data_IF_286298260821
#
_entry.id   IF_286298260821
#
_cell.length_a   1.000
_cell.length_b   1.000
_cell.length_c   1.000
_cell.angle_alpha   90.00
_cell.angle_beta   90.00
_cell.angle_gamma   90.00
#
_symmetry.space_group_name_H-M   'P 1'
#
loop_
_entity.id
_entity.type
_entity.pdbx_description
1 polymer ?
#
# COMPACT_ATOMS: atom_id res chain seq x y z
N UNK A 1 33.35 36.78 -26.88
CA UNK A 1 33.63 35.86 -27.36
C UNK A 1 33.91 34.64 -26.27
N UNK A 2 34.81 35.23 -25.21
CA UNK A 2 35.60 34.88 -24.04
C UNK A 2 34.53 34.28 -22.56
N UNK A 3 33.61 35.75 -22.30
CA UNK A 3 32.39 35.66 -21.61
C UNK A 3 31.46 35.11 -22.13
N UNK A 4 31.36 34.30 -23.19
CA UNK A 4 29.91 33.64 -23.72
C UNK A 4 29.98 32.10 -23.03
N UNK A 5 31.31 31.84 -23.33
CA UNK A 5 31.59 30.77 -22.93
C UNK A 5 31.86 30.29 -21.58
N UNK A 6 32.14 31.51 -20.60
CA UNK A 6 32.00 31.12 -19.23
C UNK A 6 30.82 30.96 -19.21
N UNK A 7 29.67 31.90 -19.16
CA UNK A 7 28.43 31.67 -19.23
C UNK A 7 28.05 30.51 -19.59
N UNK A 8 28.22 29.64 -20.34
CA UNK A 8 27.60 28.47 -20.91
C UNK A 8 28.35 27.38 -20.30
N UNK A 9 29.73 27.97 -19.54
CA UNK A 9 30.53 26.49 -19.10
C UNK A 9 29.90 26.48 -17.47
N UNK A 10 29.28 27.52 -16.99
CA UNK A 10 28.89 27.41 -15.52
C UNK A 10 27.15 27.23 -15.33
N UNK A 11 26.56 27.61 -16.77
CA UNK A 11 24.84 26.74 -16.82
C UNK A 11 25.12 25.61 -16.48
N UNK A 12 26.16 25.21 -17.71
CA UNK A 12 26.48 23.39 -17.33
C UNK A 12 26.36 22.80 -16.19
N UNK A 13 27.74 23.35 -15.55
CA UNK A 13 28.10 23.00 -14.17
C UNK A 13 26.43 23.48 -13.36
N UNK A 14 25.67 24.19 -13.58
CA UNK A 14 24.27 23.99 -12.28
C UNK A 14 23.22 23.32 -12.87
N UNK A 15 23.22 22.90 -14.47
CA UNK A 15 22.27 21.62 -14.62
C UNK A 15 22.91 20.19 -14.40
N UNK A 16 23.59 19.98 -13.67
CA UNK A 16 24.61 18.30 -13.75
C UNK A 16 24.56 18.32 -12.10
N UNK A 17 24.30 19.52 -11.01
CA UNK A 17 24.66 18.77 -10.00
C UNK A 17 22.67 19.03 -9.10
N UNK A 18 21.73 18.28 -10.04
CA UNK A 18 20.22 18.38 -8.95
C UNK A 18 21.21 16.42 -9.08
N UNK A 19 20.60 16.51 -7.78
CA UNK A 19 20.45 15.47 -6.86
C UNK A 19 19.15 14.23 -7.71
N UNK A 20 19.23 13.62 -8.57
CA UNK A 20 17.96 12.65 -8.46
C UNK A 20 17.99 12.07 -7.35
N UNK A 21 16.60 12.31 -6.42
CA UNK A 21 16.38 11.69 -4.86
C UNK A 21 15.22 10.60 -6.23
N UNK A 22 15.99 9.20 -6.41
CA UNK A 22 14.79 8.38 -6.32
C UNK A 22 14.60 8.16 -4.79
N UNK A 23 13.22 8.34 -4.53
CA UNK A 23 12.41 7.35 -3.15
C UNK A 23 12.66 6.07 -3.69
N UNK A 24 13.21 4.96 -2.34
CA UNK A 24 13.58 3.75 -2.55
C UNK A 24 11.73 3.47 -2.42
N UNK A 25 11.30 2.11 -2.75
CA UNK A 25 10.13 1.68 -2.19
C UNK A 25 10.20 1.23 -1.13
N UNK A 26 9.21 1.53 0.15
CA UNK A 26 9.32 0.85 1.43
C UNK A 26 9.17 -0.85 1.20
N UNK A 27 9.80 -1.21 1.83
CA UNK A 27 10.69 -2.91 1.93
C UNK A 27 9.64 -3.37 3.15
N UNK A 28 8.55 -4.36 2.45
CA UNK A 28 7.86 -4.84 3.62
C UNK A 28 8.34 -6.60 3.49
N UNK A 29 7.76 -7.05 5.18
CA UNK A 29 8.19 -8.47 5.39
C UNK A 29 6.33 -8.64 5.51
N UNK A 30 6.76 -10.18 5.22
CA UNK A 30 5.23 -11.10 4.90
C UNK A 30 5.10 -11.39 6.53
N UNK A 31 4.35 -11.44 7.34
CA UNK A 31 3.95 -11.69 8.51
C UNK A 31 2.93 -12.96 8.91
N UNK A 32 2.09 -12.37 7.95
CA UNK A 32 0.89 -13.64 7.84
C UNK A 32 0.39 -13.68 6.15
N UNK A 33 -0.32 -15.00 6.20
CA UNK A 33 -0.83 -15.43 4.74
C UNK A 33 -2.17 -16.64 4.93
N UNK A 34 -3.14 -16.06 4.64
CA UNK A 34 -4.26 -16.95 4.29
C UNK A 34 -4.54 -17.17 2.80
N UNK A 35 -5.16 -18.49 2.76
CA UNK A 35 -5.74 -18.69 1.56
C UNK A 35 -7.35 -19.46 1.10
N UNK A 36 -7.89 -19.27 0.46
CA UNK A 36 -9.30 -19.78 0.55
C UNK A 36 -10.23 -19.30 -0.73
N UNK A 37 -10.59 -20.62 -1.14
CA UNK A 37 -11.49 -21.23 -2.45
C UNK A 37 -13.12 -20.69 -2.13
N UNK A 38 -13.04 -19.66 -3.17
CA UNK A 38 -14.61 -19.32 -3.58
C UNK A 38 -15.19 -20.42 -4.18
N UNK A 39 -16.73 -20.64 -4.21
CA UNK A 39 -17.11 -21.63 -4.70
C UNK A 39 -17.37 -21.62 -6.25
N UNK A 40 -16.40 -20.92 -6.75
CA UNK A 40 -16.13 -20.83 -8.52
C UNK A 40 -14.98 -21.45 -8.85
N UNK A 41 -14.15 -21.61 -7.69
CA UNK A 41 -13.05 -22.31 -7.96
C UNK A 41 -11.86 -21.13 -7.75
N UNK A 42 -12.08 -20.29 -7.65
CA UNK A 42 -11.21 -18.83 -7.44
C UNK A 42 -10.65 -18.79 -6.43
N UNK A 43 -8.91 -18.60 -6.39
CA UNK A 43 -8.07 -18.75 -4.88
C UNK A 43 -8.04 -17.21 -4.47
N UNK A 44 -8.60 -16.98 -3.35
CA UNK A 44 -8.42 -15.68 -2.79
C UNK A 44 -7.44 -16.01 -1.68
N UNK A 45 -6.38 -15.16 -1.53
CA UNK A 45 -5.34 -14.93 -0.86
C UNK A 45 -4.92 -13.17 -0.47
N UNK A 46 -5.10 -13.70 1.22
CA UNK A 46 -5.42 -12.30 2.16
C UNK A 46 -3.90 -12.34 2.65
N UNK A 47 -2.98 -11.24 2.58
CA UNK A 47 -1.22 -11.29 3.27
C UNK A 47 -1.57 -10.00 3.72
N UNK A 48 -0.85 -10.39 4.93
CA UNK A 48 -0.16 -9.38 5.92
C UNK A 48 0.73 -8.84 6.07
N UNK A 49 1.38 -7.69 5.82
CA UNK A 49 2.67 -7.28 5.59
C UNK A 49 3.18 -6.10 6.17
N UNK A 50 4.37 -6.00 7.16
CA UNK A 50 4.79 -5.25 7.91
C UNK A 50 6.36 -4.44 7.64
N UNK A 51 6.41 -2.99 7.81
CA UNK A 51 7.82 -2.48 7.54
C UNK A 51 8.46 -2.59 8.70
N UNK A 52 9.88 -3.30 8.37
CA UNK A 52 10.95 -3.50 9.32
C UNK A 52 11.37 -2.36 10.72
N UNK A 53 10.78 -2.04 11.90
CA UNK A 53 10.89 -1.08 12.53
C UNK A 53 11.96 -1.14 13.43
N UNK A 54 13.09 0.28 13.01
CA UNK A 54 14.35 0.42 13.43
C UNK A 54 14.86 1.09 14.10
N UNK A 55 13.98 1.31 15.00
CA UNK A 55 13.83 2.59 16.35
C UNK A 55 13.39 1.67 17.21
N UNK A 56 14.41 2.18 18.46
CA UNK A 56 14.77 1.45 19.99
C UNK A 56 14.07 1.77 20.96
N UNK A 57 13.42 3.35 20.34
CA UNK A 57 12.43 3.93 21.53
C UNK A 57 10.94 2.84 21.71
N UNK A 58 10.57 3.74 22.90
CA UNK A 58 9.27 3.47 23.27
C UNK A 58 8.33 4.06 22.66
N UNK A 59 8.21 5.23 22.12
CA UNK A 59 7.09 5.47 21.12
C UNK A 59 7.87 5.47 19.68
N UNK A 60 7.05 4.91 19.02
CA UNK A 60 7.59 4.54 17.21
C UNK A 60 6.34 4.08 16.17
N UNK A 61 6.79 4.19 14.99
CA UNK A 61 5.58 4.02 13.70
C UNK A 61 5.85 3.10 13.38
N UNK A 62 4.77 1.64 13.52
CA UNK A 62 4.53 0.71 12.67
C UNK A 62 3.87 1.46 11.30
N UNK A 63 4.25 0.94 10.47
CA UNK A 63 3.39 0.89 8.86
C UNK A 63 3.34 -0.88 8.16
N UNK A 64 2.09 -1.11 8.12
CA UNK A 64 1.55 -2.02 7.86
C UNK A 64 0.59 -2.55 6.25
N UNK A 65 0.61 -3.32 5.77
CA UNK A 65 -0.13 -3.43 5.03
C UNK A 65 -1.02 -4.76 4.56
N UNK A 66 -2.07 -4.43 4.44
CA UNK A 66 -3.00 -5.94 3.65
C UNK A 66 -3.71 -6.17 2.20
N UNK A 67 -3.22 -7.03 2.29
CA UNK A 67 -3.17 -7.39 0.55
C UNK A 67 -4.46 -8.34 0.36
N UNK A 68 -5.30 -8.14 -0.35
CA UNK A 68 -6.93 -8.99 -0.90
C UNK A 68 -6.50 -9.38 -2.41
N UNK A 69 -6.46 -10.70 -2.67
CA UNK A 69 -5.72 -11.09 -3.90
C UNK A 69 -6.83 -12.03 -4.61
N UNK A 70 -7.20 -11.76 -5.39
CA UNK A 70 -8.29 -12.44 -6.37
C UNK A 70 -7.95 -12.90 -7.26
N UNK A 71 -7.68 -14.54 -7.13
CA UNK A 71 -7.11 -15.31 -8.28
C UNK A 71 -5.75 -14.74 -9.09
N UNK A 72 -5.79 -14.82 -10.30
CA UNK A 72 -4.51 -13.81 -10.76
C UNK A 72 -5.06 -12.56 -11.39
N UNK A 73 -5.82 -12.13 -10.92
CA UNK A 73 -7.49 -10.94 -11.73
C UNK A 73 -6.45 -9.66 -11.01
N UNK A 74 -6.45 -9.41 -9.83
CA UNK A 74 -6.21 -8.16 -9.22
C UNK A 74 -5.86 -8.38 -7.37
N UNK A 75 -5.07 -7.54 -7.05
CA UNK A 75 -5.05 -7.36 -5.52
C UNK A 75 -5.52 -5.59 -4.95
N UNK A 76 -6.37 -6.10 -4.44
CA UNK A 76 -6.64 -4.82 -3.41
C UNK A 76 -6.09 -4.68 -2.10
N UNK A 77 -5.51 -3.78 -1.29
CA UNK A 77 -4.51 -3.02 -0.81
C UNK A 77 -5.00 -2.14 0.45
N UNK A 78 -4.88 -2.57 1.43
CA UNK A 78 -5.16 -1.38 2.57
C UNK A 78 -3.85 -1.22 3.00
N UNK A 79 -3.34 0.22 3.63
CA UNK A 79 -1.84 0.63 4.19
C UNK A 79 -2.66 1.15 5.34
N UNK A 80 -2.06 1.03 6.29
CA UNK A 80 -1.91 2.10 7.81
C UNK A 80 -0.76 2.44 8.77
N UNK A 81 -0.50 3.52 8.94
CA UNK A 81 0.44 3.76 9.75
C UNK A 81 -0.27 3.75 11.31
N UNK A 82 0.67 3.58 12.14
CA UNK A 82 0.25 3.24 13.60
C UNK A 82 1.36 4.05 14.67
N UNK A 83 0.71 5.36 15.26
CA UNK A 83 1.79 5.40 16.57
C UNK A 83 1.64 4.24 17.53
N UNK A 84 2.56 3.93 18.28
CA UNK A 84 2.54 2.96 19.11
C UNK A 84 3.33 3.26 19.89
N UNK A 85 3.03 3.72 21.47
CA UNK A 85 3.54 3.93 22.65
C UNK A 85 3.32 2.22 23.36
N UNK A 86 4.45 1.86 23.38
CA UNK A 86 4.97 0.23 23.52
C UNK A 86 3.79 -0.10 25.52
N UNK A 87 3.44 -0.99 25.19
CA UNK A 87 3.00 -1.48 26.57
C UNK A 87 1.40 -0.68 26.94
N UNK A 88 1.63 0.59 26.22
CA UNK A 88 0.87 1.64 27.20
C UNK A 88 -0.46 1.80 26.07
N UNK A 89 -0.39 2.56 24.72
CA UNK A 89 -1.62 3.20 23.80
C UNK A 89 -0.53 2.71 22.32
N UNK A 90 -1.80 2.53 21.40
CA UNK A 90 -1.92 2.95 20.18
C UNK A 90 -2.76 3.53 18.98
N UNK A 91 -2.46 4.12 18.16
CA UNK A 91 -3.38 4.67 17.65
C UNK A 91 -3.01 4.85 15.93
N UNK A 92 -3.90 4.22 14.82
CA UNK A 92 -4.04 4.61 13.58
C UNK A 92 -3.55 6.04 13.52
N UNK A 93 -2.70 6.49 12.64
CA UNK A 93 -2.23 8.02 12.26
C UNK A 93 -3.05 8.49 10.86
N UNK A 94 -2.39 7.49 9.50
CA UNK A 94 -2.74 7.68 8.68
C UNK A 94 -3.59 6.19 7.77
N UNK A 95 -4.30 6.30 6.87
CA UNK A 95 -4.53 4.98 6.19
C UNK A 95 -4.69 5.33 4.56
N UNK A 96 -4.96 4.49 4.12
CA UNK A 96 -4.83 4.49 2.42
C UNK A 96 -4.74 3.07 2.00
N UNK A 97 -5.64 3.33 0.68
CA UNK A 97 -5.95 2.16 -0.06
C UNK A 97 -4.53 1.92 -1.71
N UNK A 98 -4.66 0.89 -1.83
CA UNK A 98 -3.92 0.77 -3.17
C UNK A 98 -4.87 -0.36 -4.02
N UNK A 99 -4.57 -0.74 -5.08
CA UNK A 99 -4.83 -1.69 -5.79
C UNK A 99 -3.70 -2.02 -7.18
N UNK A 100 -3.82 -3.04 -7.80
CA UNK A 100 -3.31 -4.15 -8.38
C UNK A 100 -3.90 -4.87 -9.61
N UNK A 101 -3.91 -4.60 -11.12
CA UNK A 101 -5.12 -4.94 -11.85
C UNK A 101 -3.79 -5.89 -12.99
N UNK A 102 -4.03 -7.41 -13.12
CA UNK A 102 -3.17 -7.52 -13.70
C UNK A 102 -3.73 -8.42 -14.93
N UNK A 103 -5.79 -8.71 -14.49
CA UNK A 103 -6.34 -8.70 -15.65
C UNK A 103 -6.93 -7.72 -16.32
N UNK A 104 -7.04 -7.51 -17.85
CA UNK A 104 -7.66 -6.36 -18.16
C UNK A 104 -8.67 -6.01 -18.42
N UNK A 105 -9.64 -7.61 -18.20
CA UNK A 105 -11.12 -7.26 -18.09
C UNK A 105 -11.46 -7.02 -16.67
N UNK A 106 -10.46 -6.53 -15.77
CA UNK A 106 -11.31 -5.89 -14.65
C UNK A 106 -10.97 -4.55 -14.02
N UNK A 107 -11.76 -4.00 -13.55
CA UNK A 107 -11.67 -2.53 -13.14
C UNK A 107 -11.92 -2.28 -12.40
N UNK A 108 -11.25 -1.39 -11.49
CA UNK A 108 -11.60 -0.98 -10.19
C UNK A 108 -12.61 0.38 -10.43
N UNK A 109 -13.89 0.05 -9.78
CA UNK A 109 -14.68 0.78 -10.09
C UNK A 109 -14.87 2.33 -8.91
N UNK A 110 -14.45 1.62 -7.71
CA UNK A 110 -14.14 2.65 -6.73
C UNK A 110 -13.41 2.24 -5.99
N UNK A 111 -13.22 2.89 -5.04
CA UNK A 111 -11.66 2.43 -3.36
C UNK A 111 -12.29 3.73 -3.00
N UNK A 112 -12.13 3.45 -1.01
CA UNK A 112 -12.55 4.08 -0.24
C UNK A 112 -11.17 4.09 1.02
N UNK A 113 -10.87 4.60 1.68
CA UNK A 113 -10.27 4.01 3.05
C UNK A 113 -10.66 5.39 4.11
N UNK A 114 -10.21 4.67 5.52
CA UNK A 114 -10.52 5.17 6.72
C UNK A 114 -9.88 4.71 7.66
N UNK A 115 -9.81 5.21 8.77
CA UNK A 115 -8.86 4.56 9.89
C UNK A 115 -9.86 5.28 11.54
N UNK A 116 -9.63 3.83 12.26
CA UNK A 116 -10.84 4.91 13.58
C UNK A 116 -9.84 3.73 14.94
N UNK A 117 -9.28 4.08 15.55
CA UNK A 117 -8.99 4.02 16.90
C UNK A 117 -7.33 3.58 16.33
N UNK A 118 -7.49 2.36 16.65
CA UNK A 118 -6.01 1.15 16.05
C UNK A 118 -6.07 0.48 14.95
N UNK A 119 -7.71 0.38 13.94
CA UNK A 119 -7.46 -0.19 12.64
C UNK A 119 -7.51 0.91 11.68
N UNK A 120 -6.66 0.44 10.37
CA UNK A 120 -7.03 1.23 9.10
C UNK A 120 -7.85 0.07 7.89
N UNK A 121 -9.39 0.25 7.75
CA UNK A 121 -10.03 -0.22 6.57
C UNK A 121 -9.80 0.32 5.72
N UNK A 122 -9.86 -0.63 4.20
CA UNK A 122 -10.12 0.10 3.02
C UNK A 122 -11.34 -0.92 2.30
N UNK A 123 -12.14 -0.08 1.19
CA UNK A 123 -13.00 -0.81 1.01
C UNK A 123 -13.15 -0.18 -0.45
N UNK A 124 -13.60 -1.37 -1.58
CA UNK A 124 -13.22 -0.99 -3.02
C UNK A 124 -14.53 -1.82 -3.71
N UNK A 125 -14.50 -1.56 -5.29
CA UNK A 125 -15.26 -2.28 -6.06
C UNK A 125 -14.74 -2.51 -7.38
N UNK A 126 -14.39 -3.90 -7.69
CA UNK A 126 -13.55 -4.27 -8.54
C UNK A 126 -14.51 -4.69 -9.64
N UNK A 127 -14.55 -4.55 -10.94
CA UNK A 127 -15.82 -5.14 -11.99
C UNK A 127 -14.97 -5.75 -13.16
N UNK A 128 -15.51 -6.80 -13.23
CA UNK A 128 -14.85 -7.91 -14.59
C UNK A 128 -15.56 -6.99 -15.65
N UNK A 129 -15.62 -7.09 -17.24
CA UNK A 129 -16.11 -6.52 -18.10
C UNK A 129 -15.89 -7.70 -19.10
N UNK A 130 -16.58 -8.28 -19.95
CA UNK A 130 -16.75 -8.78 -21.50
C UNK A 130 -17.82 -8.41 -22.43
N UNK A 131 -17.05 -8.06 -23.51
CA UNK A 131 -17.68 -7.26 -24.27
C UNK A 131 -18.25 -5.69 -24.35
N UNK A 132 -17.84 -5.10 -23.70
CA UNK A 132 -18.01 -3.75 -22.72
C UNK A 132 -19.49 -3.67 -21.91
N UNK A 133 -19.81 -5.05 -21.43
CA UNK A 133 -20.89 -4.95 -20.31
C UNK A 133 -19.92 -5.79 -19.07
N UNK A 134 -20.70 -5.39 -17.98
CA UNK A 134 -20.26 -5.91 -16.74
C UNK A 134 -20.91 -7.45 -16.65
N UNK A 135 -19.62 -8.40 -16.38
CA UNK A 135 -20.48 -9.46 -16.07
C UNK A 135 -19.97 -9.93 -14.54
N UNK A 136 -19.40 -9.28 -14.51
CA UNK A 136 -19.03 -9.75 -12.60
C UNK A 136 -18.59 -8.25 -11.68
N UNK A 137 -19.07 -8.42 -10.52
CA UNK A 137 -18.57 -7.59 -9.83
C UNK A 137 -18.27 -8.00 -7.92
N UNK A 138 -16.98 -7.74 -7.59
CA UNK A 138 -16.65 -8.20 -5.82
C UNK A 138 -16.30 -6.77 -5.67
N UNK A 139 -16.36 -7.16 -3.94
CA UNK A 139 -16.90 -5.49 -3.32
C UNK A 139 -15.28 -6.07 -2.01
N UNK A 140 -13.99 -6.25 -2.23
CA UNK A 140 -13.24 -6.70 -1.32
C UNK A 140 -13.14 -4.93 -0.08
N UNK A 141 -13.26 -5.65 1.11
CA UNK A 141 -13.18 -4.90 2.08
C UNK A 141 -12.22 -6.11 3.55
N UNK A 142 -11.40 -5.09 3.45
CA UNK A 142 -10.09 -5.86 4.01
C UNK A 142 -8.88 -4.39 5.29
N UNK A 143 -8.92 -4.78 6.16
CA UNK A 143 -8.65 -4.29 7.19
C UNK A 143 -7.55 -4.38 8.17
N UNK A 144 -6.13 -3.74 8.51
CA UNK A 144 -5.52 -4.14 9.34
C UNK A 144 -5.31 -3.04 10.85
N UNK A 145 -5.38 -3.71 11.68
CA UNK A 145 -4.88 -3.47 13.22
C UNK A 145 -3.62 -3.52 13.57
N UNK A 146 -3.23 -2.39 14.65
CA UNK A 146 -2.41 -2.82 14.95
C UNK A 146 -2.52 -2.74 16.90
N UNK A 147 -1.69 -4.16 17.84
CA UNK A 147 -1.78 -3.94 19.14
C UNK A 147 -1.16 -2.39 19.68
N UNK A 148 -0.54 -2.34 21.31
CA UNK A 148 -0.44 -1.43 21.77
C UNK A 148 1.09 -2.21 21.84
N UNK A 149 1.64 -3.34 21.34
CA UNK A 149 3.20 -4.07 21.58
C UNK A 149 3.69 -3.56 20.05
N UNK A 150 2.73 -3.20 19.22
CA UNK A 150 3.50 -2.80 17.56
C UNK A 150 3.05 -4.19 17.03
N UNK A 151 2.25 -5.14 17.28
CA UNK A 151 1.97 -6.41 16.14
C UNK A 151 0.79 -5.84 15.50
N UNK A 152 0.58 -6.14 14.24
CA UNK A 152 -0.06 -6.52 12.89
C UNK A 152 -1.30 -7.74 13.22
N UNK A 153 -2.20 -6.74 12.66
CA UNK A 153 -3.54 -8.32 12.54
C UNK A 153 -4.62 -7.72 11.23
#
# INVERSE_FOLDING_TARGET
>A
MKRVFALLLTLILCLGCLPAAFAAEPEYEIIHETTEYLPDGTKVTVTLSVQPVRTRGRVYTVNGKKDYTYGSDWTFTVYGSFSVNEGVSVSCTSDSYGSSIFNSAWTRASGTSGHSGATATASGTMTRYYGGAPVQTVYPSVSVSCDKYGNLS
#
